data_IF_121126716669
#
_entry.id   IF_121126716669
#
_cell.length_a   1.000
_cell.length_b   1.000
_cell.length_c   1.000
_cell.angle_alpha   90.00
_cell.angle_beta   90.00
_cell.angle_gamma   90.00
#
_symmetry.space_group_name_H-M   'P 1'
#
loop_
_entity.id
_entity.type
_entity.pdbx_description
1 polymer ?
#
# COMPACT_ATOMS: atom_id res chain seq x y z
N UNK A 1 -21.48 -11.85 0.94
CA UNK A 1 -22.61 -12.60 -0.06
C UNK A 1 -22.63 -12.58 -1.72
N UNK A 2 -22.87 -10.98 -1.88
CA UNK A 2 -22.72 -10.19 -3.84
C UNK A 2 -21.35 -10.58 -3.83
N UNK A 3 -20.40 -10.35 -3.30
CA UNK A 3 -18.96 -10.14 -3.84
C UNK A 3 -18.71 -11.79 -4.12
N UNK A 4 -18.71 -12.52 -3.58
CA UNK A 4 -18.44 -13.96 -3.64
C UNK A 4 -19.31 -14.56 -4.91
N UNK A 5 -20.53 -14.18 -5.16
CA UNK A 5 -21.50 -14.78 -6.41
C UNK A 5 -20.64 -13.77 -7.73
N UNK A 6 -20.22 -12.69 -7.93
CA UNK A 6 -19.42 -12.10 -8.82
C UNK A 6 -18.22 -12.91 -9.14
N UNK A 7 -17.37 -12.80 -8.44
CA UNK A 7 -16.16 -13.91 -8.23
C UNK A 7 -16.13 -15.26 -8.88
N UNK A 8 -17.45 -15.69 -8.65
CA UNK A 8 -17.95 -17.27 -9.00
C UNK A 8 -18.19 -16.89 -10.76
N UNK A 9 -19.36 -15.89 -11.40
CA UNK A 9 -19.96 -15.39 -12.59
C UNK A 9 -18.40 -15.22 -13.31
N UNK A 10 -17.35 -14.86 -12.64
CA UNK A 10 -16.41 -13.98 -13.41
C UNK A 10 -15.32 -15.50 -13.82
N UNK A 11 -14.98 -16.70 -12.88
CA UNK A 11 -14.65 -17.82 -12.79
C UNK A 11 -15.43 -18.68 -13.81
N UNK A 12 -16.45 -18.59 -13.83
CA UNK A 12 -17.54 -19.52 -15.14
C UNK A 12 -17.34 -18.79 -16.47
N UNK A 13 -17.83 -17.22 -16.69
CA UNK A 13 -17.18 -16.72 -18.19
C UNK A 13 -15.77 -17.28 -18.30
N UNK A 14 -14.63 -16.79 -17.55
CA UNK A 14 -13.53 -17.31 -17.55
C UNK A 14 -13.46 -18.38 -18.47
N UNK A 15 -13.87 -19.33 -17.68
CA UNK A 15 -13.49 -20.73 -18.59
C UNK A 15 -14.71 -21.30 -19.40
N UNK A 16 -15.65 -20.55 -19.71
CA UNK A 16 -15.98 -20.71 -20.49
C UNK A 16 -15.32 -19.80 -22.40
N UNK A 17 -14.94 -18.78 -21.67
CA UNK A 17 -13.76 -18.52 -22.95
C UNK A 17 -12.75 -19.61 -23.03
N UNK A 18 -11.93 -20.11 -22.15
CA UNK A 18 -10.87 -21.04 -22.46
C UNK A 18 -10.86 -21.98 -22.97
N UNK A 19 -12.52 -22.58 -22.64
CA UNK A 19 -13.00 -23.45 -23.80
C UNK A 19 -13.55 -23.37 -24.95
N UNK A 20 -14.18 -21.94 -25.49
CA UNK A 20 -14.08 -21.38 -26.80
C UNK A 20 -12.90 -21.49 -27.16
N UNK A 21 -11.93 -20.91 -26.94
CA UNK A 21 -10.60 -20.17 -27.46
C UNK A 21 -9.93 -21.56 -27.68
N UNK A 22 -9.90 -22.82 -27.42
CA UNK A 22 -9.58 -24.27 -27.34
C UNK A 22 -9.66 -24.62 -28.14
N UNK A 23 -11.10 -24.39 -28.76
CA UNK A 23 -12.26 -24.68 -30.14
C UNK A 23 -12.04 -24.03 -31.61
N UNK A 24 -11.21 -22.71 -31.37
CA UNK A 24 -11.07 -21.85 -31.87
C UNK A 24 -10.31 -21.96 -33.15
N UNK A 25 -10.39 -22.61 -34.79
CA UNK A 25 -9.41 -22.41 -35.37
C UNK A 25 -8.91 -21.35 -35.77
N UNK A 26 -9.30 -20.18 -35.78
CA UNK A 26 -9.12 -18.97 -36.31
C UNK A 26 -9.17 -17.66 -35.34
N UNK A 27 -8.33 -16.60 -36.15
CA UNK A 27 -8.61 -15.33 -34.85
C UNK A 27 -10.02 -15.03 -35.16
N UNK A 28 -10.83 -15.18 -35.91
CA UNK A 28 -12.24 -14.73 -36.24
C UNK A 28 -13.01 -15.10 -35.05
N UNK A 29 -13.01 -16.51 -34.69
CA UNK A 29 -13.76 -17.17 -33.78
C UNK A 29 -12.93 -17.35 -32.41
N UNK A 30 -12.11 -16.41 -32.20
CA UNK A 30 -11.15 -16.18 -31.27
C UNK A 30 -11.44 -14.83 -30.47
N UNK A 31 -12.03 -14.32 -31.48
CA UNK A 31 -12.85 -12.86 -31.14
C UNK A 31 -14.16 -12.74 -30.86
N UNK A 32 -14.86 -13.47 -31.44
CA UNK A 32 -16.30 -14.06 -30.95
C UNK A 32 -16.18 -14.68 -29.06
N UNK A 33 -15.18 -15.78 -29.42
CA UNK A 33 -15.21 -15.88 -27.86
C UNK A 33 -15.01 -14.64 -26.82
N UNK A 34 -14.76 -13.60 -27.01
CA UNK A 34 -14.61 -12.59 -26.53
C UNK A 34 -15.51 -12.03 -25.75
N UNK A 35 -16.67 -12.33 -26.53
CA UNK A 35 -17.84 -11.76 -25.87
C UNK A 35 -18.11 -12.13 -24.85
N UNK A 36 -17.96 -13.71 -24.50
CA UNK A 36 -17.92 -14.20 -23.04
C UNK A 36 -17.60 -13.38 -21.88
N UNK A 37 -16.49 -12.92 -22.48
CA UNK A 37 -15.56 -12.09 -21.01
C UNK A 37 -16.28 -10.99 -20.68
N UNK A 38 -17.08 -11.22 -19.15
CA UNK A 38 -17.91 -10.11 -18.72
C UNK A 38 -16.37 -9.06 -18.43
N UNK A 39 -16.29 -7.91 -17.87
CA UNK A 39 -15.61 -6.66 -17.34
C UNK A 39 -14.75 -7.86 -15.97
N UNK A 40 -15.71 -8.20 -15.20
CA UNK A 40 -14.93 -9.23 -14.33
C UNK A 40 -14.36 -9.89 -14.27
N UNK A 41 -14.54 -10.76 -15.34
CA UNK A 41 -13.52 -12.09 -15.83
C UNK A 41 -12.62 -11.60 -16.92
N UNK A 42 -12.49 -10.59 -17.23
CA UNK A 42 -11.16 -10.10 -18.18
C UNK A 42 -10.24 -9.53 -17.00
N UNK A 43 -11.06 -8.54 -15.52
CA UNK A 43 -9.59 -8.56 -14.76
C UNK A 43 -9.05 -9.42 -14.35
N UNK A 44 -10.52 -10.69 -13.88
CA UNK A 44 -9.49 -12.52 -13.47
C UNK A 44 -8.80 -12.50 -14.35
N UNK A 45 -8.56 -12.60 -15.48
CA UNK A 45 -7.44 -13.27 -16.76
C UNK A 45 -6.22 -12.23 -16.69
N UNK A 46 -6.50 -10.80 -16.62
CA UNK A 46 -5.11 -10.03 -16.37
C UNK A 46 -4.39 -10.59 -15.47
N UNK A 47 -5.19 -10.68 -13.80
CA UNK A 47 -4.29 -11.01 -13.01
C UNK A 47 -4.06 -12.69 -12.43
N UNK A 48 -4.73 -13.56 -13.80
CA UNK A 48 -4.28 -14.91 -13.71
C UNK A 48 -2.81 -14.86 -14.55
N UNK A 49 -2.59 -13.93 -16.10
CA UNK A 49 -1.77 -14.17 -16.86
C UNK A 49 -0.22 -13.14 -16.16
N UNK A 50 -0.85 -12.05 -15.03
CA UNK A 50 0.12 -11.53 -14.56
C UNK A 50 0.77 -12.49 -13.38
N UNK A 51 -0.07 -13.51 -12.44
CA UNK A 51 0.78 -14.28 -11.90
C UNK A 51 1.42 -15.58 -12.72
N UNK A 52 0.78 -15.62 -13.49
CA UNK A 52 1.43 -16.80 -14.67
C UNK A 52 2.89 -16.03 -15.13
N UNK A 53 2.92 -14.82 -15.21
CA UNK A 53 4.28 -14.18 -15.92
C UNK A 53 5.07 -13.94 -14.77
N UNK A 54 4.95 -13.75 -13.28
CA UNK A 54 5.75 -13.58 -12.15
C UNK A 54 6.59 -14.95 -11.77
N UNK A 55 6.15 -16.09 -12.70
CA UNK A 55 6.72 -17.09 -11.89
C UNK A 55 7.62 -17.86 -13.27
N UNK A 56 6.70 -17.06 -14.43
CA UNK A 56 7.32 -18.08 -15.77
C UNK A 56 9.50 -17.51 -15.70
N UNK A 57 10.04 -18.30 -15.66
CA UNK A 57 11.53 -18.57 -15.64
C UNK A 57 12.32 -18.04 -17.19
N UNK A 58 11.28 -18.60 -18.26
CA UNK A 58 11.27 -18.64 -19.71
C UNK A 58 10.85 -17.92 -20.63
N UNK A 59 11.40 -17.46 -21.83
CA UNK A 59 10.32 -16.79 -23.09
C UNK A 59 9.16 -18.09 -23.34
N UNK A 60 9.34 -19.07 -23.46
CA UNK A 60 8.42 -20.45 -23.69
C UNK A 60 7.18 -19.98 -22.77
N UNK A 61 7.33 -20.06 -21.51
CA UNK A 61 6.49 -19.85 -20.27
C UNK A 61 5.60 -18.49 -20.39
N UNK A 62 6.85 -17.50 -20.96
CA UNK A 62 5.77 -16.03 -20.93
C UNK A 62 4.88 -16.02 -21.98
N UNK A 63 5.60 -16.46 -23.47
CA UNK A 63 4.63 -16.73 -24.28
C UNK A 63 3.47 -17.35 -23.95
N UNK A 64 3.41 -19.07 -23.55
CA UNK A 64 2.42 -19.66 -22.55
C UNK A 64 1.09 -18.78 -21.89
N UNK A 65 1.72 -17.98 -20.89
CA UNK A 65 0.75 -17.10 -19.78
C UNK A 65 0.15 -16.04 -20.81
N UNK A 66 0.08 -15.92 -22.19
CA UNK A 66 -0.61 -14.88 -22.89
C UNK A 66 -1.02 -15.16 -23.54
N UNK A 67 -0.99 -16.83 -23.99
CA UNK A 67 -1.23 -17.06 -25.55
C UNK A 67 -2.99 -16.89 -26.21
N UNK A 68 -3.54 -17.41 -25.14
CA UNK A 68 -4.85 -17.10 -25.11
C UNK A 68 -5.85 -15.96 -25.11
N UNK A 69 -4.92 -15.06 -24.15
CA UNK A 69 -5.71 -13.62 -23.45
C UNK A 69 -6.17 -13.05 -25.41
N UNK A 70 -7.09 -11.99 -25.10
CA UNK A 70 -8.02 -11.49 -25.84
C UNK A 70 -6.46 -10.30 -26.79
N UNK A 71 -6.21 -9.75 -27.63
CA UNK A 71 -4.96 -9.27 -28.16
C UNK A 71 -4.67 -7.26 -27.59
N UNK A 72 -5.94 -7.09 -26.89
CA UNK A 72 -5.88 -6.18 -25.94
C UNK A 72 -5.21 -6.47 -24.59
N UNK A 73 -5.61 -6.96 -24.00
CA UNK A 73 -5.43 -7.01 -22.73
C UNK A 73 -3.86 -8.10 -23.02
N UNK A 74 -3.69 -8.70 -23.72
CA UNK A 74 -2.29 -9.25 -24.06
C UNK A 74 -1.29 -8.36 -24.09
N UNK A 75 -1.57 -6.86 -24.62
CA UNK A 75 -0.87 -6.05 -24.99
C UNK A 75 -0.64 -5.21 -23.87
N UNK A 76 -1.55 -5.01 -22.76
CA UNK A 76 -2.03 -4.63 -21.56
C UNK A 76 -0.84 -5.13 -20.42
N UNK A 77 -1.47 -6.69 -20.42
CA UNK A 77 -0.71 -7.38 -20.22
C UNK A 77 1.21 -7.23 -19.67
N UNK A 78 1.32 -7.67 -21.01
CA UNK A 78 2.65 -7.64 -21.35
C UNK A 78 3.29 -6.12 -21.19
N UNK A 79 2.51 -4.85 -21.26
CA UNK A 79 3.50 -3.51 -20.74
C UNK A 79 2.77 -3.77 -18.94
N UNK A 80 2.35 -3.94 -18.32
CA UNK A 80 2.19 -4.22 -17.10
C UNK A 80 3.61 -5.08 -16.42
N UNK A 81 3.78 -6.16 -16.73
CA UNK A 81 4.96 -6.70 -16.63
C UNK A 81 6.10 -6.15 -16.56
N UNK A 82 6.52 -5.45 -17.87
CA UNK A 82 7.39 -4.74 -18.42
C UNK A 82 7.78 -3.47 -17.47
N UNK A 83 6.94 -2.81 -17.17
CA UNK A 83 6.67 -2.01 -15.77
C UNK A 83 6.98 -2.49 -14.45
N UNK A 84 6.59 -3.78 -14.00
CA UNK A 84 6.74 -4.72 -12.70
C UNK A 84 8.41 -4.58 -12.61
N UNK A 85 9.17 -5.38 -14.26
CA UNK A 85 10.64 -5.86 -13.88
C UNK A 85 11.23 -4.46 -14.31
N UNK A 86 11.09 -3.31 -14.82
CA UNK A 86 11.65 -2.09 -14.77
C UNK A 86 11.69 -1.81 -13.06
N UNK A 87 10.73 -1.62 -12.19
CA UNK A 87 10.76 -1.16 -10.80
C UNK A 87 11.63 -2.41 -10.42
N UNK A 88 11.38 -3.26 -10.36
CA UNK A 88 12.14 -4.62 -9.54
C UNK A 88 13.77 -4.10 -10.11
N UNK A 89 14.16 -4.43 -11.59
CA UNK A 89 15.06 -3.33 -11.78
C UNK A 89 15.83 -2.44 -11.07
N UNK A 90 14.73 -1.12 -11.05
CA UNK A 90 15.17 -0.01 -10.34
C UNK A 90 15.94 0.20 -8.88
N UNK A 91 15.06 -0.93 -8.00
CA UNK A 91 14.72 -1.44 -7.11
C UNK A 91 16.48 -1.91 -6.45
N UNK A 92 16.79 -2.02 -7.21
CA UNK A 92 18.39 -3.03 -7.48
C UNK A 92 19.69 -2.11 -7.38
N UNK A 93 19.28 -0.91 -8.71
CA UNK A 93 20.45 -0.45 -9.41
C UNK A 93 20.99 0.96 -8.44
N UNK A 94 22.24 0.61 -8.14
CA UNK A 94 22.82 1.59 -7.10
C UNK A 94 23.47 2.91 -7.86
N UNK A 95 23.53 2.58 -9.34
CA UNK A 95 23.87 3.84 -10.45
C UNK A 95 23.07 4.65 -11.18
N UNK A 96 23.08 5.76 -11.57
CA UNK A 96 22.82 6.03 -12.75
C UNK A 96 22.45 5.18 -14.35
N UNK A 97 23.73 5.10 -14.33
CA UNK A 97 24.26 3.63 -15.82
C UNK A 97 23.30 2.62 -15.39
N UNK A 98 23.74 2.12 -14.46
CA UNK A 98 22.06 0.64 -14.24
C UNK A 98 20.86 1.12 -14.37
N UNK A 99 20.17 1.86 -13.79
CA UNK A 99 19.07 2.64 -13.99
C UNK A 99 18.67 3.11 -15.53
N UNK A 100 19.46 3.54 -16.39
CA UNK A 100 19.46 3.65 -17.73
C UNK A 100 19.13 2.36 -18.49
N UNK A 101 19.85 1.31 -17.81
CA UNK A 101 20.16 -0.12 -18.16
C UNK A 101 18.42 -1.14 -18.37
N UNK A 102 18.04 -0.57 -16.55
CA UNK A 102 16.86 -0.97 -16.55
C UNK A 102 15.83 -0.84 -17.54
N UNK A 103 15.41 0.65 -18.02
CA UNK A 103 14.75 1.65 -19.59
C UNK A 103 14.92 0.93 -20.40
N UNK A 104 15.74 -0.15 -20.76
CA UNK A 104 15.81 -0.95 -21.97
C UNK A 104 14.95 -2.01 -21.84
N UNK A 105 14.36 -2.20 -20.57
CA UNK A 105 13.26 -3.30 -20.31
C UNK A 105 11.85 -3.01 -20.71
N UNK A 106 11.79 -1.41 -20.80
CA UNK A 106 10.52 -1.00 -21.22
C UNK A 106 10.07 -0.61 -22.92
N UNK A 107 9.03 -1.10 -23.08
CA UNK A 107 8.33 -0.97 -24.06
C UNK A 107 7.70 0.49 -24.72
N UNK A 108 7.42 0.90 -25.86
CA UNK A 108 6.81 2.05 -25.48
C UNK A 108 5.71 2.12 -24.63
N UNK A 109 4.74 1.10 -25.25
CA UNK A 109 3.45 1.04 -24.46
C UNK A 109 3.70 0.78 -22.59
N UNK A 110 5.00 0.05 -21.90
CA UNK A 110 4.92 0.39 -20.35
C UNK A 110 5.70 1.52 -19.94
N UNK A 111 6.48 2.89 -21.18
CA UNK A 111 6.86 3.84 -20.93
C UNK A 111 5.53 4.51 -20.47
N UNK A 112 4.92 4.43 -21.49
CA UNK A 112 3.25 4.95 -21.41
C UNK A 112 2.65 4.98 -19.89
N UNK A 113 2.68 3.79 -19.55
CA UNK A 113 1.82 3.00 -18.49
C UNK A 113 2.76 3.92 -17.29
N UNK A 114 3.93 3.60 -17.53
CA UNK A 114 4.84 4.33 -16.39
C UNK A 114 4.63 6.05 -15.85
N UNK A 115 4.39 6.80 -17.12
CA UNK A 115 4.57 7.68 -16.79
C UNK A 115 3.09 8.24 -16.61
N UNK A 116 2.13 7.71 -16.58
CA UNK A 116 1.27 7.43 -16.45
C UNK A 116 0.54 7.19 -14.71
N UNK A 117 1.19 6.31 -14.46
CA UNK A 117 1.92 5.66 -12.97
C UNK A 117 2.69 7.33 -12.22
N UNK A 118 3.24 7.82 -13.24
CA UNK A 118 4.15 8.86 -12.68
C UNK A 118 2.89 10.12 -12.10
N UNK A 119 2.53 10.58 -13.01
CA UNK A 119 1.24 11.40 -12.91
C UNK A 119 -0.04 11.12 -11.88
N UNK A 120 -0.27 9.66 -11.68
CA UNK A 120 -1.20 9.50 -10.62
C UNK A 120 -0.23 9.33 -9.58
N UNK A 121 0.76 8.98 -9.10
CA UNK A 121 1.72 9.43 -7.64
C UNK A 121 1.89 10.77 -7.80
N UNK A 122 1.61 11.88 -8.43
CA UNK A 122 1.60 13.57 -8.10
C UNK A 122 0.48 13.99 -7.61
N UNK A 123 -0.87 13.54 -8.44
CA UNK A 123 -1.83 13.70 -8.56
C UNK A 123 -2.19 12.74 -6.47
N UNK A 124 -1.91 12.01 -6.25
CA UNK A 124 -1.83 11.41 -4.68
C UNK A 124 -0.78 12.28 -3.79
N UNK A 125 0.21 12.67 -3.88
CA UNK A 125 0.74 13.85 -3.16
C UNK A 125 0.06 15.14 -3.13
N UNK A 126 -0.12 15.48 -4.25
CA UNK A 126 -1.33 16.76 -3.87
C UNK A 126 -2.28 16.55 -3.26
N UNK A 127 -3.07 15.61 -3.55
CA UNK A 127 -4.38 15.06 -2.76
C UNK A 127 -4.04 15.50 -1.18
N UNK A 128 -2.64 14.22 -0.68
CA UNK A 128 -2.65 14.12 0.51
C UNK A 128 -2.07 15.63 1.13
N UNK A 129 -1.57 16.03 -0.04
CA UNK A 129 -0.70 17.75 0.85
C UNK A 129 -2.53 18.59 1.46
N UNK A 130 -3.52 18.00 1.07
CA UNK A 130 -4.70 19.56 1.15
C UNK A 130 -5.76 18.39 1.95
N UNK A 131 -5.04 16.92 1.92
CA UNK A 131 -6.34 16.58 3.12
C UNK A 131 -5.91 16.53 4.64
N UNK A 132 -6.93 16.57 5.36
CA UNK A 132 -7.01 17.34 6.64
C UNK A 132 -7.16 15.72 7.60
N UNK A 133 -7.97 15.01 7.22
CA UNK A 133 -8.27 13.82 8.14
C UNK A 133 -7.84 12.71 7.30
N UNK A 134 -7.63 11.67 8.35
CA UNK A 134 -7.35 10.20 7.74
C UNK A 134 -8.45 9.72 6.78
N UNK A 135 -9.20 10.14 6.78
CA UNK A 135 -10.53 9.26 5.56
C UNK A 135 -10.47 10.31 3.78
N UNK A 136 -9.73 11.88 4.35
CA UNK A 136 -9.79 12.06 3.13
C UNK A 136 -8.44 11.66 2.40
N UNK A 137 -7.55 11.33 3.15
CA UNK A 137 -5.98 10.40 3.06
C UNK A 137 -6.14 9.46 1.70
N UNK A 138 -7.20 8.11 2.75
CA UNK A 138 -7.63 7.23 2.33
C UNK A 138 -8.61 7.41 0.95
N UNK A 139 -9.13 8.17 0.45
CA UNK A 139 -9.52 9.00 -0.69
C UNK A 139 -8.82 9.04 -1.40
N UNK A 140 -7.63 10.01 -0.98
CA UNK A 140 -6.39 10.27 -1.87
C UNK A 140 -6.00 8.45 -3.13
N UNK A 141 -5.82 7.72 -1.65
CA UNK A 141 -5.31 6.22 -2.22
C UNK A 141 -5.85 5.61 -3.19
N UNK A 142 -6.97 6.23 -3.73
CA UNK A 142 -7.94 5.59 -4.47
C UNK A 142 -7.44 6.07 -5.89
N UNK A 143 -6.64 7.40 -6.25
CA UNK A 143 -6.11 8.11 -7.34
C UNK A 143 -4.96 6.92 -7.75
N UNK A 144 -4.04 6.20 -6.64
CA UNK A 144 -3.07 5.50 -7.14
C UNK A 144 -3.47 4.15 -7.95
N UNK A 145 -2.54 4.26 -9.15
CA UNK A 145 -3.12 2.23 -9.84
C UNK A 145 -2.28 1.95 -8.83
N UNK A 146 -2.18 0.35 -9.05
CA UNK A 146 -0.86 -0.92 -8.74
C UNK A 146 0.43 -0.78 -9.00
N UNK A 147 0.74 0.04 -10.35
CA UNK A 147 1.73 0.65 -11.06
C UNK A 147 2.17 1.67 -10.17
N UNK A 148 1.39 2.96 -9.71
CA UNK A 148 1.55 4.13 -8.84
C UNK A 148 2.26 3.92 -7.43
N UNK A 149 1.27 3.01 -6.58
CA UNK A 149 1.55 1.92 -5.75
C UNK A 149 2.67 1.49 -5.44
N UNK A 150 3.29 0.83 -6.51
CA UNK A 150 4.50 0.51 -6.19
C UNK A 150 5.43 1.20 -6.74
N UNK A 151 5.47 2.12 -7.38
CA UNK A 151 5.79 3.37 -7.84
C UNK A 151 6.28 3.92 -6.60
N UNK A 152 5.84 4.86 -5.84
CA UNK A 152 5.82 5.42 -4.31
C UNK A 152 6.13 4.37 -3.48
N UNK A 153 6.34 3.62 -3.22
CA UNK A 153 6.79 2.54 -2.48
C UNK A 153 8.18 2.67 -2.97
N UNK A 154 8.20 2.79 -3.41
CA UNK A 154 10.27 2.77 -3.96
C UNK A 154 10.86 4.15 -3.73
N UNK A 155 9.84 5.24 -4.39
CA UNK A 155 10.37 6.45 -3.67
C UNK A 155 10.76 6.28 -2.06
N UNK A 156 9.28 6.12 -1.51
CA UNK A 156 9.34 5.80 -0.19
C UNK A 156 11.18 5.26 0.46
N UNK A 157 11.01 3.70 -0.15
CA UNK A 157 12.06 3.28 0.05
C UNK A 157 13.51 4.37 -0.11
N UNK A 158 13.44 5.11 -1.28
CA UNK A 158 14.56 5.55 -1.57
C UNK A 158 15.12 6.80 -0.21
N UNK A 159 13.88 7.40 -0.27
CA UNK A 159 13.79 8.48 0.75
C UNK A 159 14.64 7.96 2.08
N UNK A 160 13.72 6.99 2.76
CA UNK A 160 14.03 6.01 3.88
C UNK A 160 15.86 6.29 4.10
N UNK A 161 16.11 5.22 2.85
CA UNK A 161 17.81 4.87 2.65
C UNK A 161 18.39 5.79 2.72
N UNK A 162 18.10 7.14 1.97
CA UNK A 162 18.96 8.17 2.14
C UNK A 162 18.84 9.13 3.19
N UNK A 163 18.12 9.14 4.15
CA UNK A 163 17.59 9.48 5.98
C UNK A 163 18.57 8.34 6.30
N UNK A 164 18.82 7.14 6.89
CA UNK A 164 19.30 6.19 7.19
C UNK A 164 21.03 6.26 7.09
N UNK A 165 21.15 6.87 5.39
CA UNK A 165 22.61 7.16 5.54
C UNK A 165 23.18 8.23 5.97
N UNK A 166 22.02 9.22 5.72
CA UNK A 166 22.76 10.62 6.65
C UNK A 166 22.63 10.40 8.04
N UNK A 167 21.99 9.96 8.61
CA UNK A 167 21.86 9.76 9.92
C UNK A 167 22.87 8.90 10.37
N UNK A 168 23.32 8.13 9.75
CA UNK A 168 24.72 7.33 9.93
C UNK A 168 25.79 8.11 10.73
N UNK A 169 25.77 9.13 9.26
CA UNK A 169 26.79 9.90 9.14
C UNK A 169 27.01 11.45 10.48
N UNK A 170 25.49 11.34 10.80
CA UNK A 170 25.55 12.48 11.62
C UNK A 170 26.34 12.55 13.00
N UNK A 171 26.98 13.46 13.49
CA UNK A 171 27.81 13.43 14.61
C UNK A 171 26.48 14.21 15.81
N UNK A 172 25.64 14.97 15.54
CA UNK A 172 24.85 16.27 16.24
C UNK A 172 23.73 15.97 15.79
N UNK A 173 22.58 16.62 16.75
CA UNK A 173 21.30 16.78 16.81
C UNK A 173 21.00 17.76 15.30
N UNK A 174 22.18 18.51 15.11
CA UNK A 174 21.63 19.37 14.25
C UNK A 174 21.96 18.81 12.82
N UNK A 175 22.81 17.68 12.60
CA UNK A 175 23.16 17.44 11.66
C UNK A 175 21.80 16.55 11.46
N UNK A 176 21.35 15.40 12.73
CA UNK A 176 20.36 14.59 12.76
C UNK A 176 18.87 15.19 12.14
N UNK A 177 18.68 16.48 12.56
CA UNK A 177 17.23 17.22 12.08
C UNK A 177 17.63 17.41 10.92
N UNK A 178 19.01 18.12 10.01
CA UNK A 178 19.17 18.31 8.50
C UNK A 178 18.31 16.98 7.62
N UNK A 179 18.97 15.74 8.33
CA UNK A 179 18.34 14.27 7.68
C UNK A 179 17.44 13.67 7.41
N UNK A 180 16.55 14.66 8.56
CA UNK A 180 15.06 14.48 8.36
C UNK A 180 14.66 14.77 7.12
N UNK A 181 14.96 16.38 6.69
CA UNK A 181 14.10 16.92 5.48
C UNK A 181 14.17 16.20 4.47
N UNK A 182 15.20 15.16 4.12
CA UNK A 182 15.32 14.07 3.13
C UNK A 182 14.00 12.89 3.31
N UNK A 183 13.29 12.72 4.45
CA UNK A 183 12.05 12.06 4.67
C UNK A 183 10.83 12.79 4.12
N UNK A 184 10.12 12.21 3.20
CA UNK A 184 8.54 12.97 2.55
C UNK A 184 7.82 12.07 3.71
N UNK A 185 6.47 13.05 4.03
CA UNK A 185 5.44 12.03 4.70
C UNK A 185 5.28 11.09 4.32
N UNK A 186 5.36 10.39 3.15
CA UNK A 186 5.22 9.28 3.52
C UNK A 186 6.09 7.81 3.64
N UNK A 187 7.17 8.98 3.72
CA UNK A 187 8.51 7.81 4.48
C UNK A 187 8.80 8.55 5.68
N UNK A 188 8.33 9.19 6.31
CA UNK A 188 7.68 9.00 8.03
C UNK A 188 6.82 8.03 8.26
N UNK A 189 5.66 8.20 7.50
CA UNK A 189 4.49 7.02 8.03
C UNK A 189 5.41 5.46 7.35
N UNK A 190 5.87 5.23 6.70
CA UNK A 190 6.56 3.79 6.66
C UNK A 190 7.27 3.66 7.45
N UNK A 191 9.09 4.67 7.96
CA UNK A 191 9.21 4.52 9.31
C UNK A 191 8.52 4.06 10.60
N UNK A 192 7.27 4.64 10.37
CA UNK A 192 6.54 4.59 11.83
C UNK A 192 6.12 3.19 11.91
N UNK A 193 5.60 2.46 10.48
CA UNK A 193 5.16 0.94 10.48
C UNK A 193 6.11 0.20 10.88
N UNK A 194 7.68 0.66 9.94
CA UNK A 194 8.59 -0.47 10.20
C UNK A 194 8.87 -0.51 12.26
N UNK A 195 9.07 0.61 12.44
CA UNK A 195 9.06 1.15 14.17
C UNK A 195 8.34 0.15 14.85
N UNK A 196 7.22 0.00 14.60
CA UNK A 196 5.65 -0.16 15.43
C UNK A 196 5.96 -2.03 15.18
N UNK A 197 6.38 -2.62 14.30
CA UNK A 197 6.49 -3.60 14.01
C UNK A 197 7.40 -4.42 14.49
N UNK A 198 8.81 -4.04 14.23
CA UNK A 198 9.70 -3.88 15.07
C UNK A 198 9.53 -4.15 16.86
N UNK A 199 9.02 -3.72 16.97
CA UNK A 199 8.58 -3.51 18.21
C UNK A 199 7.73 -4.60 19.05
N UNK A 200 6.55 -4.99 18.15
CA UNK A 200 5.51 -5.89 18.72
C UNK A 200 6.91 -7.36 18.91
N UNK A 201 7.98 -7.14 18.10
CA UNK A 201 8.93 -8.55 18.07
C UNK A 201 9.68 -8.03 19.34
N UNK A 202 10.08 -6.90 19.57
CA UNK A 202 11.05 -6.76 20.93
C UNK A 202 10.92 -7.29 22.38
N UNK A 203 11.45 -8.21 23.03
CA UNK A 203 11.18 -8.88 24.17
C UNK A 203 12.14 -8.29 24.89
N UNK A 204 13.12 -7.24 24.94
CA UNK A 204 13.81 -6.73 26.12
C UNK A 204 14.11 -5.20 25.60
N UNK A 205 14.09 -4.57 26.34
CA UNK A 205 14.20 -2.98 25.94
C UNK A 205 15.33 -2.96 25.41
N UNK A 206 16.37 -3.13 25.51
CA UNK A 206 17.63 -3.40 24.39
C UNK A 206 16.90 -3.57 23.24
N UNK A 207 16.47 -4.27 22.59
CA UNK A 207 16.07 -4.43 21.29
C UNK A 207 14.51 -3.20 21.01
N UNK A 208 14.05 -3.22 21.87
CA UNK A 208 12.65 -1.51 22.34
C UNK A 208 13.75 -0.39 21.65
N UNK A 209 14.87 -0.28 22.68
CA UNK A 209 15.56 0.87 22.08
C UNK A 209 16.21 0.62 20.53
N UNK A 210 16.26 -0.62 20.28
CA UNK A 210 16.96 -0.72 18.89
C UNK A 210 15.90 -0.35 17.61
N UNK A 211 14.65 -0.72 18.17
CA UNK A 211 13.69 -0.46 16.98
C UNK A 211 13.34 1.05 16.61
N UNK A 212 13.42 2.13 17.87
CA UNK A 212 13.63 3.19 17.44
C UNK A 212 15.04 4.36 17.44
N UNK A 213 15.82 4.27 17.88
CA UNK A 213 17.23 4.58 17.56
C UNK A 213 17.70 5.71 16.46
N UNK A 214 16.86 5.39 15.04
CA UNK A 214 17.49 5.82 14.53
C UNK A 214 16.13 6.84 13.91
N UNK A 215 15.25 6.98 14.51
CA UNK A 215 14.07 7.68 13.81
C UNK A 215 14.51 8.92 14.29
N UNK A 216 13.53 10.19 13.95
CA UNK A 216 12.96 11.44 14.46
C UNK A 216 12.59 11.65 15.74
N UNK A 217 12.90 12.39 16.75
CA UNK A 217 12.26 12.63 18.13
C UNK A 217 10.88 12.67 18.00
N UNK A 218 10.82 13.27 17.12
CA UNK A 218 9.14 13.48 17.00
C UNK A 218 8.51 11.76 16.67
N UNK A 219 8.35 11.42 15.91
CA UNK A 219 8.26 10.22 15.56
C UNK A 219 8.52 9.03 17.01
N UNK A 220 10.06 8.93 17.31
CA UNK A 220 9.86 8.26 18.37
C UNK A 220 9.13 8.17 19.66
N UNK A 221 8.71 9.42 19.73
CA UNK A 221 7.96 10.13 21.21
C UNK A 221 6.62 9.29 20.14
N UNK A 222 6.14 9.39 19.54
CA UNK A 222 4.67 9.30 18.90
C UNK A 222 4.51 7.37 18.59
N UNK A 223 5.45 6.71 17.90
CA UNK A 223 5.42 4.99 18.26
C UNK A 223 5.57 4.60 19.49
N UNK A 224 6.40 5.27 20.48
CA UNK A 224 6.58 4.58 21.97
C UNK A 224 4.82 4.80 22.89
N UNK A 225 4.45 6.14 22.50
CA UNK A 225 3.03 6.69 22.80
C UNK A 225 1.76 5.55 21.96
N UNK A 226 1.83 5.05 20.63
CA UNK A 226 1.27 4.20 20.46
C UNK A 226 1.30 2.89 21.13
N UNK A 227 2.36 2.15 21.36
CA UNK A 227 2.63 1.13 21.68
C UNK A 227 1.96 1.15 23.30
N UNK A 228 2.17 1.90 23.75
CA UNK A 228 2.03 2.01 25.04
C UNK A 228 0.40 2.55 25.39
N UNK A 229 -0.39 3.24 24.67
CA UNK A 229 -1.96 2.83 24.08
C UNK A 229 -2.28 1.42 23.92
N UNK A 230 -1.58 1.02 22.91
CA UNK A 230 -1.70 -0.80 22.33
C UNK A 230 -1.96 -1.43 24.10
N UNK A 231 -0.96 -1.56 24.60
CA UNK A 231 -0.53 -2.34 25.82
C UNK A 231 -1.83 -1.85 26.63
N UNK A 232 -2.25 -0.47 26.68
CA UNK A 232 -3.56 -0.02 27.82
C UNK A 232 -4.39 -1.10 26.93
N UNK A 233 -4.70 -0.96 26.02
CA UNK A 233 -5.86 -1.50 25.26
C UNK A 233 -6.07 -2.55 25.89
N UNK A 234 -5.26 -3.48 25.04
CA UNK A 234 -5.21 -4.99 25.77
C UNK A 234 -5.18 -5.17 27.42
N UNK A 235 -4.67 -4.56 28.17
CA UNK A 235 -4.65 -4.69 29.52
C UNK A 235 -6.03 -4.17 29.66
N UNK A 236 -7.13 -3.50 29.21
CA UNK A 236 -8.38 -2.98 29.86
C UNK A 236 -9.15 -4.56 28.96
N UNK A 237 -8.92 -4.73 28.26
CA UNK A 237 -9.99 -5.77 27.56
C UNK A 237 -9.65 -7.24 28.06
N UNK A 238 -8.95 -7.30 29.03
CA UNK A 238 -8.65 -8.53 30.08
C UNK A 238 -9.47 -8.40 31.70
N UNK A 239 -9.88 -6.44 31.61
CA UNK A 239 -9.57 -6.77 33.18
C UNK A 239 -11.72 -6.73 33.33
N UNK A 240 -10.97 -7.33 34.40
CA UNK A 240 -13.00 -8.11 35.02
C UNK A 240 -13.66 -6.52 35.76
N UNK A 241 -13.15 -5.31 36.15
CA UNK A 241 -13.40 -4.33 37.05
C UNK A 241 -12.80 -3.43 36.85
N UNK A 242 -12.88 -2.28 37.51
CA UNK A 242 -12.97 -1.06 37.56
C UNK A 242 -11.83 -0.38 38.25
N UNK A 243 -11.46 -1.50 39.28
CA UNK A 243 -10.00 -1.47 39.85
C UNK A 243 -8.79 -2.02 39.12
N UNK A 244 -9.20 -2.94 38.35
CA UNK A 244 -7.90 -3.58 37.47
C UNK A 244 -7.55 -2.42 36.15
N UNK A 245 -9.12 -1.73 35.69
CA UNK A 245 -8.81 -0.78 34.72
C UNK A 245 -8.32 0.64 35.28
N UNK A 246 -7.82 0.74 36.73
CA UNK A 246 -7.04 1.84 36.58
C UNK A 246 -5.88 1.17 37.13
N UNK A 247 -5.48 -0.31 37.36
CA UNK A 247 -4.04 -0.35 36.98
C UNK A 247 -3.75 -0.31 35.65
N UNK A 248 -4.47 -0.52 34.70
CA UNK A 248 -4.09 -0.43 33.25
C UNK A 248 -3.45 1.02 33.35
N UNK A 249 -4.14 1.86 33.73
CA UNK A 249 -3.37 2.75 33.39
C UNK A 249 -2.39 3.63 33.38
N UNK A 250 -1.53 2.44 34.87
CA UNK A 250 -0.26 2.64 35.10
C UNK A 250 0.51 2.50 33.84
N UNK A 251 0.25 1.71 32.53
CA UNK A 251 1.00 1.66 31.46
C UNK A 251 0.96 2.57 30.49
N UNK A 252 -0.04 3.74 30.99
CA UNK A 252 0.25 4.98 29.79
C UNK A 252 1.09 5.98 29.91
N UNK A 253 2.04 5.95 29.34
CA UNK A 253 2.69 7.37 29.37
C UNK A 253 1.95 8.52 29.19
N UNK A 254 2.48 10.09 29.45
CA UNK A 254 1.78 11.28 29.65
C UNK A 254 1.95 11.57 27.78
N UNK A 255 2.35 11.45 26.88
CA UNK A 255 2.15 10.91 25.87
C UNK A 255 1.05 10.23 24.88
N UNK A 256 1.14 8.76 25.68
CA UNK A 256 0.22 7.85 25.66
C UNK A 256 -1.13 8.77 25.97
N UNK A 257 -1.29 9.12 27.34
CA UNK A 257 -2.85 9.54 27.46
C UNK A 257 -3.08 10.70 27.30
N UNK A 258 -2.26 11.78 26.43
CA UNK A 258 -2.63 12.47 25.53
C UNK A 258 -3.68 11.74 23.99
N UNK A 259 -2.94 11.03 23.53
CA UNK A 259 -3.11 10.49 22.08
C UNK A 259 -4.65 9.62 22.74
N UNK A 260 -4.75 9.21 23.96
CA UNK A 260 -5.77 8.04 24.30
C UNK A 260 -6.90 9.06 24.30
N UNK A 261 -6.61 10.45 25.00
CA UNK A 261 -7.66 11.38 25.52
C UNK A 261 -7.96 11.75 23.85
N UNK A 262 -7.80 12.64 23.16
CA UNK A 262 -7.41 12.72 21.69
C UNK A 262 -8.53 11.63 21.26
N UNK A 263 -8.25 10.55 21.00
CA UNK A 263 -8.86 9.88 20.34
C UNK A 263 -10.19 9.15 21.08
N UNK A 264 -10.71 9.31 22.35
CA UNK A 264 -11.77 9.39 23.04
C UNK A 264 -12.56 10.58 22.80
N UNK A 265 -12.13 11.70 22.54
CA UNK A 265 -12.91 12.90 22.05
C UNK A 265 -13.73 12.63 20.88
N UNK A 266 -12.34 12.33 20.08
CA UNK A 266 -13.31 11.86 18.21
C UNK A 266 -14.16 10.71 18.30
N UNK A 267 -13.77 9.92 19.01
CA UNK A 267 -14.95 9.17 19.25
C UNK A 267 -16.37 9.65 20.07
N UNK A 268 -16.53 9.88 20.34
CA UNK A 268 -17.11 11.01 21.59
C UNK A 268 -18.36 11.98 20.46
N UNK A 269 -17.21 12.59 19.67
CA UNK A 269 -17.78 13.42 18.86
C UNK A 269 -18.68 12.92 17.53
N UNK A 270 -18.27 11.40 16.69
CA UNK A 270 -18.82 10.87 16.28
C UNK A 270 -19.90 10.16 16.93
N UNK A 271 -19.54 9.72 18.02
CA UNK A 271 -21.08 8.83 18.50
C UNK A 271 -22.10 9.93 18.43
N UNK A 272 -21.82 11.52 19.15
CA UNK A 272 -22.91 12.39 19.46
C UNK A 272 -23.29 12.93 17.83
N UNK A 273 -22.60 13.24 16.82
CA UNK A 273 -22.88 13.11 15.72
C UNK A 273 -24.07 12.36 15.18
N UNK A 274 -23.52 10.94 15.07
CA UNK A 274 -24.01 9.74 14.68
C UNK A 274 -25.66 9.50 14.99
N UNK A 275 -25.77 9.80 16.90
CA UNK A 275 -26.96 9.88 17.30
C UNK A 275 -28.02 10.73 17.05
N UNK A 276 -27.62 11.85 16.06
CA UNK A 276 -28.25 13.10 15.62
C UNK A 276 -28.54 13.27 14.82
N UNK A 277 -28.01 12.23 13.69
CA UNK A 277 -28.09 11.83 12.23
C UNK A 277 -29.97 10.87 11.57
N UNK A 278 -30.53 11.46 10.80
CA UNK A 278 -31.64 10.92 10.77
C UNK A 278 -32.10 10.29 9.58
N UNK A 279 -31.31 9.77 9.14
CA UNK A 279 -30.67 8.70 7.75
C UNK A 279 -28.85 8.46 7.56
N UNK A 280 -29.24 7.53 6.89
CA UNK A 280 -27.64 6.70 6.44
C UNK A 280 -26.67 7.99 5.98
N UNK A 281 -27.78 8.76 5.16
CA UNK A 281 -26.29 10.03 4.41
C UNK A 281 -25.93 10.88 5.23
N UNK A 282 -27.16 11.28 6.05
CA UNK A 282 -26.07 12.43 7.53
C UNK A 282 -25.61 11.03 8.23
N UNK A 283 -25.39 10.02 8.81
CA UNK A 283 -24.68 9.21 9.92
C UNK A 283 -23.28 9.34 8.67
N UNK A 284 -23.08 8.89 7.35
CA UNK A 284 -21.63 9.06 6.57
C UNK A 284 -21.23 10.30 6.14
N UNK A 285 -21.58 11.82 6.52
CA UNK A 285 -21.07 12.43 7.28
C UNK A 285 -20.73 13.31 8.55
N UNK A 286 -20.78 11.99 9.49
CA UNK A 286 -20.24 11.91 10.59
C UNK A 286 -18.87 11.82 10.49
N UNK A 287 -18.37 10.99 9.77
CA UNK A 287 -17.38 10.15 9.74
C UNK A 287 -16.08 11.33 9.00
N UNK A 288 -16.49 12.24 8.49
CA UNK A 288 -15.77 13.38 8.13
C UNK A 288 -15.12 14.23 9.05
#
# INVERSE_FOLDING_TARGET
>A
PEARKLLEEAKESVKAYKDCVSRARNEKEKQECEKLLTPEARKLLENQALDCLKNAKTEAEKKRCVKDLPKDLQKKVLAKESVRVYLDCVSKAKTEAERKECEKLLTPEARKLLEEAKESVKAYKDCVSRARNEKEKQECEKLLTPEARKLLEQEVKKSVKAYLDCVSRAKNEAERKECEKLLTPEARKFLENQALDCLKNAKTEAEKKRCVKDLPKDLQKKVLAKKSVKAYLDCVSRARNEKEKQECEKLLTPEARKLLEEAKKSVKAYLDCVSRARNEKEKQECEK
#
